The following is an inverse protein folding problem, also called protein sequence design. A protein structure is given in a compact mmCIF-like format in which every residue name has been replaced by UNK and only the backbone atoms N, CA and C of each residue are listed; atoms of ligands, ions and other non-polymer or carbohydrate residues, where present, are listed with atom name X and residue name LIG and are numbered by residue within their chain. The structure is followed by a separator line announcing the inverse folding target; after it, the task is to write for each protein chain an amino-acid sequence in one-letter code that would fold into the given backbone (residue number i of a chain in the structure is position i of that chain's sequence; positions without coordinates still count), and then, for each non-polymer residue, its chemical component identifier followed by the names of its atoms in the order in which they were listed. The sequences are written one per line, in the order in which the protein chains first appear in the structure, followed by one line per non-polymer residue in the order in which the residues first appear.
data_IF_172649609020
#
_entry.id   IF_172649609020
#
_cell.length_a   1.000
_cell.length_b   1.000
_cell.length_c   1.000
_cell.angle_alpha   90.00
_cell.angle_beta   90.00
_cell.angle_gamma   90.00
#
_symmetry.space_group_name_H-M   'P 1'
#
loop_
_entity.id
_entity.type
_entity.pdbx_description
1 polymer ?
#
# COMPACT_ATOMS: atom_id res chain seq x y z
N UNK A 1 1.65 -9.43 -12.68
CA UNK A 1 1.70 -10.07 -11.97
C UNK A 1 3.09 -10.31 -11.14
N UNK A 2 3.60 -9.59 -10.56
CA UNK A 2 4.39 -9.75 -9.66
C UNK A 2 4.57 -9.66 -8.37
N UNK A 3 5.19 -10.10 -7.33
CA UNK A 3 4.94 -9.85 -5.94
C UNK A 3 6.31 -8.61 -5.77
N UNK A 4 5.60 -7.52 -5.74
CA UNK A 4 6.42 -6.47 -5.53
C UNK A 4 6.27 -5.98 -4.03
N UNK A 5 7.82 -5.01 -2.73
CA UNK A 5 8.04 -5.22 -1.62
C UNK A 5 8.52 -4.28 -1.26
N UNK A 6 8.01 -3.69 -0.38
CA UNK A 6 8.44 -2.26 -0.32
C UNK A 6 9.54 -2.22 0.38
N UNK A 7 10.39 -1.22 0.47
CA UNK A 7 11.84 -1.44 0.96
C UNK A 7 12.18 -0.46 2.02
N UNK A 8 11.25 0.79 1.70
CA UNK A 8 11.27 2.07 2.24
C UNK A 8 12.79 2.78 2.05
N UNK A 9 13.92 2.28 1.18
CA UNK A 9 14.91 2.79 0.88
C UNK A 9 14.87 4.39 0.22
N UNK A 10 13.38 4.65 -0.55
CA UNK A 10 13.56 5.78 -0.84
C UNK A 10 13.53 7.14 0.16
N UNK A 11 12.24 7.87 0.05
CA UNK A 11 11.91 8.79 1.20
C UNK A 11 11.08 7.79 2.54
N UNK A 12 10.91 6.13 2.56
CA UNK A 12 10.43 5.80 3.59
C UNK A 12 8.93 5.80 3.89
N UNK A 13 8.09 6.72 3.31
CA UNK A 13 6.36 6.79 3.61
C UNK A 13 6.14 7.08 2.14
N UNK A 14 6.51 7.36 0.76
CA UNK A 14 5.11 7.62 0.13
C UNK A 14 5.44 6.66 -0.58
N UNK A 15 4.11 5.92 -0.75
CA UNK A 15 3.89 5.25 -2.05
C UNK A 15 3.97 5.13 -3.37
N UNK A 16 3.76 6.27 -3.82
CA UNK A 16 4.33 6.97 -4.88
C UNK A 16 5.92 7.38 -5.63
N UNK A 17 6.97 6.83 -4.61
CA UNK A 17 8.10 6.86 -4.86
C UNK A 17 8.72 5.39 -5.37
N UNK A 18 9.04 5.46 -6.56
CA UNK A 18 9.55 4.23 -7.18
C UNK A 18 10.88 3.63 -5.99
N UNK A 19 11.59 4.85 -5.34
CA UNK A 19 13.16 4.50 -4.44
C UNK A 19 12.07 3.34 -3.52
N UNK A 20 10.77 3.28 -3.09
CA UNK A 20 10.73 2.64 -1.86
C UNK A 20 10.19 1.28 -2.35
N UNK A 21 10.26 0.76 -3.90
CA UNK A 21 9.81 -0.38 -4.14
C UNK A 21 11.20 -0.85 -4.65
N UNK A 22 11.14 -2.35 -4.47
CA UNK A 22 12.25 -3.55 -5.16
C UNK A 22 12.53 -3.53 -6.32
N UNK A 23 11.54 -3.37 -6.88
CA UNK A 23 11.73 -3.10 -8.56
C UNK A 23 11.94 -1.78 -9.21
N UNK A 24 11.47 -0.76 -7.77
CA UNK A 24 11.73 0.24 -8.32
C UNK A 24 10.73 1.27 -9.59
N UNK A 25 9.70 0.16 -9.08
CA UNK A 25 8.62 0.68 -10.34
C UNK A 25 7.19 0.59 -9.10
N UNK A 26 6.00 1.65 -9.31
CA UNK A 26 4.75 1.59 -8.47
C UNK A 26 4.04 0.30 -9.19
N UNK A 27 3.90 -0.31 -7.96
CA UNK A 27 2.69 -1.92 -7.78
C UNK A 27 1.30 -1.08 -8.83
N UNK A 28 0.82 -2.28 -9.84
CA UNK A 28 -0.68 -1.95 -10.67
C UNK A 28 -1.41 -3.19 -10.43
N UNK A 29 -2.47 -2.77 -10.82
CA UNK A 29 -3.55 -3.48 -10.68
C UNK A 29 -3.15 -5.56 -10.49
N UNK A 30 -2.33 -5.66 -11.14
CA UNK A 30 -1.96 -7.19 -11.02
C UNK A 30 -0.89 -7.72 -10.19
N UNK A 31 -0.72 -7.06 -9.51
CA UNK A 31 0.53 -6.73 -8.79
C UNK A 31 0.41 -7.29 -7.13
N UNK A 32 0.96 -8.52 -6.57
CA UNK A 32 0.75 -8.72 -4.91
C UNK A 32 1.64 -7.64 -4.27
N UNK A 33 1.18 -6.79 -3.47
CA UNK A 33 2.00 -5.65 -2.82
C UNK A 33 2.28 -6.13 -0.86
N UNK A 34 3.52 -7.01 -0.60
CA UNK A 34 3.92 -6.65 0.61
C UNK A 34 4.92 -5.20 1.11
N UNK A 35 4.57 -5.23 2.55
CA UNK A 35 4.71 -4.31 3.10
C UNK A 35 4.91 -4.79 4.33
N UNK A 36 6.73 -5.13 4.77
CA UNK A 36 6.59 -6.18 5.94
C UNK A 36 8.22 -5.48 6.18
N UNK A 37 8.36 -4.42 6.66
CA UNK A 37 9.78 -3.73 6.82
C UNK A 37 9.78 -3.94 8.27
N UNK A 38 10.83 -4.77 8.89
CA UNK A 38 10.64 -4.26 10.73
C UNK A 38 11.24 -3.21 11.18
N UNK A 39 12.29 -2.73 10.31
CA UNK A 39 12.67 -1.30 10.80
C UNK A 39 11.74 -0.38 10.93
N UNK A 40 11.31 0.60 12.06
CA UNK A 40 10.61 2.04 12.42
C UNK A 40 9.46 1.91 11.49
N UNK A 41 8.08 1.59 11.98
CA UNK A 41 7.08 1.52 11.62
C UNK A 41 6.37 2.70 11.61
N UNK A 42 6.40 3.39 10.23
CA UNK A 42 5.95 4.27 9.29
C UNK A 42 4.54 4.37 8.77
N UNK A 43 4.32 5.22 8.75
CA UNK A 43 2.96 5.39 8.31
C UNK A 43 3.22 5.96 6.38
N UNK A 44 2.68 5.06 5.44
CA UNK A 44 2.96 4.96 4.10
C UNK A 44 1.36 5.58 3.58
N UNK A 45 2.06 6.93 2.98
CA UNK A 45 1.01 8.03 2.43
C UNK A 45 0.10 7.29 1.44
N UNK A 46 -1.02 7.51 0.85
CA UNK A 46 -1.42 7.34 -0.46
C UNK A 46 -2.20 8.47 -0.82
N UNK A 47 -1.54 9.17 -1.38
CA UNK A 47 -2.25 10.77 -2.01
C UNK A 47 -3.41 10.78 -3.68
N UNK A 48 -2.70 9.74 -4.32
CA UNK A 48 -3.36 9.35 -5.37
C UNK A 48 -3.80 7.56 -5.03
N UNK A 49 -4.83 7.67 -6.39
CA UNK A 49 -5.90 6.60 -6.63
C UNK A 49 -5.24 5.76 -6.90
N UNK A 50 -4.80 3.98 -6.26
CA UNK A 50 -3.58 3.20 -6.22
C UNK A 50 -5.18 1.93 -6.94
N UNK A 51 -4.70 0.62 -7.73
CA UNK A 51 -5.40 -0.61 -7.73
C UNK A 51 -4.32 -1.49 -7.41
N UNK A 52 -4.66 -2.79 -7.23
CA UNK A 52 -3.35 -3.81 -7.08
C UNK A 52 -4.22 -5.09 -6.76
N UNK A 53 -3.67 -6.16 -6.96
CA UNK A 53 -3.90 -7.63 -7.00
C UNK A 53 -5.01 -7.81 -5.33
N UNK A 54 -3.54 -8.02 -4.63
CA UNK A 54 -3.78 -8.22 -2.89
C UNK A 54 -2.34 -7.60 -2.27
N UNK A 55 -2.95 -7.11 -1.32
CA UNK A 55 -2.04 -5.98 -0.08
C UNK A 55 -1.65 -6.99 0.92
N UNK A 56 -0.68 -7.34 1.80
CA UNK A 56 -0.74 -7.56 2.94
C UNK A 56 0.43 -6.81 3.88
N UNK A 57 0.67 -5.94 4.58
CA UNK A 57 0.99 -4.69 5.41
C UNK A 57 0.81 -4.88 7.04
N UNK A 58 2.37 -4.60 7.26
CA UNK A 58 2.69 -4.83 8.60
C UNK A 58 2.73 -3.09 9.14
N UNK A 59 2.59 -2.04 7.85
CA UNK A 59 2.79 -0.63 8.65
C UNK A 59 1.46 -0.13 7.91
N UNK A 60 0.94 0.91 8.95
CA UNK A 60 -0.12 1.78 8.87
C UNK A 60 -0.45 2.64 7.50
N UNK A 61 -1.12 2.33 6.84
CA UNK A 61 -1.72 2.95 5.53
C UNK A 61 -2.27 4.14 5.76
N UNK A 62 -2.25 5.11 4.97
CA UNK A 62 -3.03 6.75 4.60
C UNK A 62 -3.39 7.02 3.42
N UNK A 63 -4.76 6.76 3.51
CA UNK A 63 -5.03 7.31 2.21
C UNK A 63 -5.85 8.48 2.35
N UNK A 64 -5.23 9.57 1.82
CA UNK A 64 -5.72 10.91 1.57
C UNK A 64 -6.33 11.05 0.73
N UNK A 65 -7.59 11.89 0.48
CA UNK A 65 -8.17 12.30 -0.74
C UNK A 65 -8.16 11.53 -2.13
N UNK A 66 -8.21 10.03 -1.77
CA UNK A 66 -7.81 9.45 -2.80
C UNK A 66 -8.80 7.97 -2.76
N UNK A 67 -8.25 6.83 -3.23
CA UNK A 67 -9.14 5.19 -3.05
C UNK A 67 -7.51 4.37 -2.89
N UNK A 68 -7.49 3.22 -2.45
CA UNK A 68 -6.95 2.23 -2.10
C UNK A 68 -7.95 0.82 -2.74
N UNK A 69 -8.02 0.56 -3.86
CA UNK A 69 -8.40 -0.62 -4.26
C UNK A 69 -7.96 -1.85 -4.34
N UNK A 70 -8.39 -3.01 -4.05
CA UNK A 70 -7.81 -4.15 -3.83
C UNK A 70 -8.81 -5.34 -4.10
N UNK A 71 -8.45 -6.68 -5.23
CA UNK A 71 -9.57 -7.33 -6.06
C UNK A 71 -9.56 -8.09 -5.06
N UNK A 72 -8.43 -8.99 -4.57
CA UNK A 72 -7.90 -10.70 -3.81
C UNK A 72 -8.31 -10.38 -2.67
N UNK A 73 -7.30 -9.33 -1.71
CA UNK A 73 -7.36 -9.86 -0.52
C UNK A 73 -6.22 -8.48 0.08
N UNK A 74 -7.02 -8.19 1.12
CA UNK A 74 -6.09 -6.76 2.37
C UNK A 74 -5.94 -7.53 3.47
N UNK A 75 -4.48 -8.02 4.03
CA UNK A 75 -4.28 -8.55 4.94
C UNK A 75 -3.47 -7.35 5.91
N UNK A 76 -4.01 -6.96 7.08
CA UNK A 76 -2.94 -5.74 8.34
C UNK A 76 -2.76 -6.47 9.46
N UNK A 77 -1.08 -6.43 9.27
CA UNK A 77 -0.81 -7.53 10.57
C UNK A 77 -0.60 -5.77 11.41
N UNK A 78 -0.79 -5.81 12.97
CA UNK A 78 -0.99 -5.06 13.66
C UNK A 78 -0.38 -3.49 13.13
N UNK A 79 -1.27 -3.22 12.32
CA UNK A 79 -1.32 -2.25 11.51
C UNK A 79 -2.81 -1.65 11.37
N UNK A 80 -3.19 -0.66 10.56
CA UNK A 80 -4.20 0.26 10.72
C UNK A 80 -4.18 0.63 8.82
N UNK A 81 -5.63 0.39 8.35
CA UNK A 81 -6.13 1.29 7.40
C UNK A 81 -6.68 2.85 8.02
N UNK A 82 -6.39 4.33 7.31
CA UNK A 82 -6.20 5.37 7.65
C UNK A 82 -7.06 6.00 6.23
N UNK A 83 -8.29 6.76 6.44
CA UNK A 83 -8.41 7.59 5.61
C UNK A 83 -8.94 9.06 5.63
N UNK A 84 -8.51 10.14 5.34
CA UNK A 84 -8.72 11.48 5.57
C UNK A 84 -9.28 11.86 4.59
N UNK A 85 -10.50 12.62 4.11
CA UNK A 85 -10.84 13.26 2.83
C UNK A 85 -11.45 12.32 2.13
N UNK A 86 -10.87 10.64 1.93
CA UNK A 86 -11.16 9.73 0.98
C UNK A 86 -12.85 9.15 1.30
N UNK A 87 -13.19 8.96 0.25
CA UNK A 87 -13.95 8.00 0.10
C UNK A 87 -13.14 6.44 0.48
N UNK A 88 -13.43 6.05 1.83
CA UNK A 88 -13.00 4.58 1.87
C UNK A 88 -14.44 3.95 1.60
N UNK A 89 -14.21 3.20 0.40
CA UNK A 89 -15.21 1.89 -0.15
C UNK A 89 -14.12 0.54 0.30
N UNK A 90 -14.03 0.00 0.90
CA UNK A 90 -13.13 -0.92 0.60
C UNK A 90 -14.59 -2.24 0.54
N UNK A 91 -13.54 -2.05 -0.70
CA UNK A 91 -14.77 -3.19 -2.10
C UNK A 91 -13.85 -4.46 -1.04
N UNK A 92 -14.69 -4.85 -0.27
CA UNK A 92 -14.25 -6.57 -0.09
C UNK A 92 -15.38 -7.39 -0.81
N UNK A 93 -14.63 -7.72 -1.90
CA UNK A 93 -15.68 -8.44 -3.00
C UNK A 93 -15.27 -9.81 -2.42
N UNK A 94 -16.33 -10.22 -1.64
CA UNK A 94 -16.82 -11.71 -1.43
C UNK A 94 -16.99 -12.88 -2.51
#
# INVERSE_FOLDING_TARGET
MAVINWTGNGDGSSWFDQANWDTNTIPGSTDDVVINVESDRQTIQIDSSVNVNSLNSSETLEVIDSALNIANGLTLDRSALRADGATTSVLVII
#
